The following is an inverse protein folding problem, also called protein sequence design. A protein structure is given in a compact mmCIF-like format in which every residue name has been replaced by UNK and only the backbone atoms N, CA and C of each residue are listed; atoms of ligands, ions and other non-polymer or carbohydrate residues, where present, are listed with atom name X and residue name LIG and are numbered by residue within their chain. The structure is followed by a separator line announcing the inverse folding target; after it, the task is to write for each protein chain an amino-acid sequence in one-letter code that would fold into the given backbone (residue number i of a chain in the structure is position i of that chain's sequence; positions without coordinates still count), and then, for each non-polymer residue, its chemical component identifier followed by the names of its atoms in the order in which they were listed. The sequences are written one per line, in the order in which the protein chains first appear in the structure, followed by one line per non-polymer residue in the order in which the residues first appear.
data_IF_418502159274
#
_entry.id   IF_418502159274
#
_cell.length_a   1.000
_cell.length_b   1.000
_cell.length_c   1.000
_cell.angle_alpha   90.00
_cell.angle_beta   90.00
_cell.angle_gamma   90.00
#
_symmetry.space_group_name_H-M   'P 1'
#
loop_
_entity.id
_entity.type
_entity.pdbx_description
1 polymer ?
#
# COMPACT_ATOMS: atom_id res chain seq x y z
N UNK A 1 9.78 -15.89 -12.99
CA UNK A 1 8.42 -16.10 -13.05
C UNK A 1 8.19 -14.50 -13.04
N UNK A 2 8.54 -13.58 -12.66
CA UNK A 2 7.90 -11.90 -12.28
C UNK A 2 7.78 -11.62 -13.91
N UNK A 3 8.06 -11.92 -15.14
CA UNK A 3 7.94 -11.68 -16.51
C UNK A 3 6.60 -11.55 -17.06
N UNK A 4 6.02 -12.50 -16.26
CA UNK A 4 4.77 -13.47 -16.30
C UNK A 4 3.65 -12.27 -16.36
N UNK A 5 2.50 -12.66 -16.70
CA UNK A 5 1.26 -11.85 -16.69
C UNK A 5 0.77 -11.26 -15.31
N UNK A 6 1.20 -12.31 -14.49
CA UNK A 6 0.89 -12.29 -12.37
C UNK A 6 2.14 -11.47 -12.12
N UNK A 7 2.95 -10.83 -12.71
CA UNK A 7 3.82 -10.14 -12.07
C UNK A 7 3.82 -8.82 -12.91
N UNK A 8 4.36 -8.52 -13.61
CA UNK A 8 4.77 -7.36 -14.37
C UNK A 8 3.33 -6.53 -14.76
N UNK A 9 2.64 -7.37 -15.55
CA UNK A 9 1.72 -7.22 -16.46
C UNK A 9 0.51 -6.99 -14.84
N UNK A 10 0.32 -7.53 -14.38
CA UNK A 10 -1.12 -7.64 -13.26
C UNK A 10 -0.56 -6.25 -12.19
N UNK A 11 0.47 -6.07 -11.93
CA UNK A 11 1.60 -4.99 -11.48
C UNK A 11 1.05 -3.31 -11.81
N UNK A 12 1.44 -3.33 -13.24
CA UNK A 12 1.15 -2.40 -13.96
C UNK A 12 -0.40 -2.09 -13.96
N UNK A 13 -1.08 -3.00 -14.45
CA UNK A 13 -2.77 -2.44 -14.53
C UNK A 13 -3.31 -1.97 -13.33
N UNK A 14 -2.95 -2.81 -12.10
CA UNK A 14 -3.38 -2.76 -10.77
C UNK A 14 -2.99 -1.13 -9.95
N UNK A 15 -1.65 -0.89 -10.74
CA UNK A 15 -1.09 0.78 -10.01
C UNK A 15 -1.75 1.76 -11.23
N UNK A 16 -2.02 1.48 -12.31
CA UNK A 16 -2.72 2.60 -12.85
C UNK A 16 -4.54 2.52 -12.87
N UNK A 17 -5.31 1.48 -12.70
CA UNK A 17 -6.71 1.40 -12.93
C UNK A 17 -7.07 0.62 -11.09
N UNK A 18 -6.55 0.13 -10.81
CA UNK A 18 -6.99 -0.53 -9.70
C UNK A 18 -7.66 0.60 -8.10
N UNK A 19 -8.67 -0.26 -7.40
CA UNK A 19 -9.12 0.14 -6.25
C UNK A 19 -8.27 0.56 -5.36
N UNK A 20 -7.14 -0.04 -5.06
CA UNK A 20 -6.35 0.13 -4.31
C UNK A 20 -5.35 1.85 -4.82
N UNK A 21 -5.30 1.80 -6.31
CA UNK A 21 -4.83 3.42 -6.56
C UNK A 21 -5.75 4.60 -6.01
N UNK A 22 -6.92 4.13 -6.64
CA UNK A 22 -8.16 5.41 -6.40
C UNK A 22 -8.21 5.32 -4.77
N UNK A 23 -8.22 4.70 -3.59
CA UNK A 23 -9.09 4.55 -2.65
C UNK A 23 -7.21 5.33 -1.98
N UNK A 24 -6.05 4.78 -2.61
CA UNK A 24 -4.91 5.74 -1.54
C UNK A 24 -4.63 6.93 -1.98
N UNK A 25 -5.34 7.30 -3.32
CA UNK A 25 -5.26 8.56 -3.66
C UNK A 25 -6.25 9.53 -2.90
N UNK A 26 -7.95 8.93 -2.92
CA UNK A 26 -8.39 10.21 -1.91
C UNK A 26 -7.75 9.93 -0.47
N UNK A 27 -7.27 8.56 0.12
CA UNK A 27 -6.96 8.83 1.92
C UNK A 27 -5.96 10.26 1.31
N UNK A 28 -5.01 10.05 0.81
CA UNK A 28 -3.78 11.24 1.03
C UNK A 28 -4.31 12.72 1.19
N UNK A 29 -5.14 12.80 -0.13
CA UNK A 29 -6.26 14.09 -0.86
C UNK A 29 -7.16 14.75 0.34
N UNK A 30 -8.20 13.87 0.96
CA UNK A 30 -8.97 14.29 1.82
C UNK A 30 -8.58 13.93 3.41
N UNK A 31 -7.81 12.71 3.75
CA UNK A 31 -7.20 12.61 5.01
C UNK A 31 -8.37 12.02 5.72
N UNK A 32 -9.24 10.98 4.72
CA UNK A 32 -10.37 10.06 5.85
C UNK A 32 -10.00 9.09 6.19
N UNK A 33 -10.57 7.73 6.88
CA UNK A 33 -10.27 6.76 6.94
C UNK A 33 -10.34 5.71 5.54
N UNK A 34 -9.74 4.42 6.06
CA UNK A 34 -10.06 3.35 5.57
C UNK A 34 -11.37 2.94 4.90
N UNK A 35 -11.82 2.80 6.31
CA UNK A 35 -13.65 2.24 6.44
C UNK A 35 -14.71 2.80 5.64
N UNK A 36 -14.16 4.28 5.41
CA UNK A 36 -15.09 5.60 5.01
C UNK A 36 -14.99 5.29 3.76
N UNK A 37 -14.00 5.28 3.11
CA UNK A 37 -13.42 5.13 2.00
C UNK A 37 -13.68 4.10 0.79
N UNK A 38 -14.02 2.98 1.92
CA UNK A 38 -14.39 1.54 1.17
C UNK A 38 -16.10 1.18 1.24
N UNK A 39 -16.44 2.38 1.93
CA UNK A 39 -18.06 2.07 2.05
C UNK A 39 -18.35 2.95 0.92
N UNK A 40 -17.81 4.11 0.73
CA UNK A 40 -18.12 5.38 -0.05
C UNK A 40 -17.82 5.02 -1.65
N UNK A 41 -16.33 4.82 -1.95
CA UNK A 41 -15.82 4.24 -3.22
C UNK A 41 -15.96 2.80 -3.59
N UNK A 42 -16.11 1.72 -3.24
CA UNK A 42 -15.93 0.88 -3.50
C UNK A 42 -17.51 0.08 -3.80
N UNK A 43 -18.83 0.74 -3.46
CA UNK A 43 -19.61 -0.10 -2.89
C UNK A 43 -19.96 -1.41 -2.77
N UNK A 44 -19.59 -1.81 -1.61
CA UNK A 44 -19.77 -3.23 -0.76
C UNK A 44 -18.36 -4.05 -1.70
N UNK A 45 -17.20 -3.69 -2.21
CA UNK A 45 -16.20 -4.29 -2.57
C UNK A 45 -15.20 -4.22 -1.44
N UNK A 46 -14.45 -5.15 -1.08
CA UNK A 46 -13.23 -4.98 -0.55
C UNK A 46 -11.44 -4.23 -0.69
N UNK A 47 -11.27 -3.76 -0.22
CA UNK A 47 -9.97 -3.67 -0.24
C UNK A 47 -8.69 -3.82 0.73
N UNK A 48 -8.29 -5.22 -0.43
CA UNK A 48 -7.16 -6.02 -0.16
C UNK A 48 -5.39 -5.68 0.06
N UNK A 49 -5.50 -3.71 -0.28
CA UNK A 49 -4.35 -3.91 -0.09
C UNK A 49 -3.80 -3.31 1.20
N UNK A 50 -4.89 -2.93 1.72
CA UNK A 50 -4.48 -2.24 3.06
C UNK A 50 -4.37 -3.71 4.40
N UNK A 51 -4.96 -4.48 3.70
CA UNK A 51 -5.18 -5.57 4.83
C UNK A 51 -3.74 -6.51 4.57
N UNK A 52 -3.21 -6.91 3.64
CA UNK A 52 -2.03 -7.40 2.97
C UNK A 52 -0.81 -6.47 3.25
N UNK A 53 -0.98 -4.73 3.28
CA UNK A 53 0.43 -4.46 3.92
C UNK A 53 0.13 -4.53 5.08
N UNK A 54 -0.61 -4.72 6.37
CA UNK A 54 -0.76 -4.90 8.12
C UNK A 54 0.52 -6.77 8.04
N UNK A 55 -0.26 -7.29 7.04
CA UNK A 55 0.24 -8.70 6.86
C UNK A 55 1.58 -8.62 7.03
N UNK A 56 1.76 -7.89 5.54
CA UNK A 56 3.32 -8.00 5.10
C UNK A 56 4.16 -7.01 6.65
N UNK A 57 3.96 -6.36 6.82
CA UNK A 57 4.54 -5.56 7.90
C UNK A 57 4.30 -6.34 9.35
N UNK A 58 3.46 -7.38 9.53
CA UNK A 58 3.66 -8.05 10.63
C UNK A 58 5.11 -8.94 10.29
N UNK A 59 5.00 -9.57 9.29
CA UNK A 59 5.80 -10.85 8.92
C UNK A 59 7.18 -10.21 8.60
N UNK A 60 7.42 -8.77 8.39
CA UNK A 60 8.73 -8.51 8.22
C UNK A 60 9.21 -7.83 9.63
N UNK A 61 8.25 -7.62 10.21
CA UNK A 61 8.64 -7.60 11.78
C UNK A 61 8.98 -8.39 12.87
N UNK A 62 8.75 -9.46 12.60
CA UNK A 62 8.49 -10.63 13.27
C UNK A 62 10.10 -11.42 12.73
N UNK A 63 10.60 -11.19 11.82
CA UNK A 63 11.74 -11.46 11.10
C UNK A 63 12.61 -10.29 11.09
N UNK A 64 12.38 -9.27 11.80
CA UNK A 64 13.53 -8.18 11.66
C UNK A 64 14.41 -7.83 10.60
N UNK A 65 12.84 -7.68 9.34
CA UNK A 65 13.06 -7.71 7.89
C UNK A 65 12.59 -5.94 7.73
N UNK A 66 12.31 -5.32 8.55
CA UNK A 66 11.66 -3.80 7.92
C UNK A 66 12.43 -3.04 7.36
N UNK A 67 14.01 -3.14 7.72
CA UNK A 67 14.91 -2.18 7.60
C UNK A 67 15.33 -2.74 5.73
N UNK A 68 14.85 -3.82 5.25
CA UNK A 68 15.21 -4.63 3.90
C UNK A 68 14.02 -4.25 2.78
N UNK A 69 13.02 -3.88 3.82
CA UNK A 69 11.50 -3.50 2.61
C UNK A 69 11.40 -2.47 2.81
N UNK A 70 12.16 -1.00 2.66
CA UNK A 70 11.58 0.26 2.65
C UNK A 70 10.54 0.70 2.33
N UNK A 71 9.48 0.16 1.41
CA UNK A 71 8.99 0.81 0.50
C UNK A 71 7.64 -0.02 1.39
N UNK A 72 7.62 -1.12 1.40
CA UNK A 72 6.69 -2.11 2.22
C UNK A 72 5.83 -1.23 3.59
N UNK A 73 7.49 -0.91 4.27
CA UNK A 73 6.92 -0.23 5.69
C UNK A 73 6.78 1.20 5.54
N UNK A 74 7.14 1.70 4.55
CA UNK A 74 6.30 3.13 3.97
C UNK A 74 4.94 3.61 4.10
N UNK A 75 4.77 2.34 3.17
CA UNK A 75 2.94 2.20 2.86
C UNK A 75 2.61 1.54 3.77
N UNK A 76 2.83 0.86 4.83
CA UNK A 76 2.22 0.64 5.92
C UNK A 76 2.15 1.55 6.89
N UNK A 77 2.93 2.35 7.22
CA UNK A 77 3.62 4.08 8.60
C UNK A 77 2.44 4.91 7.75
N UNK A 78 2.38 5.59 6.24
CA UNK A 78 1.64 6.08 5.57
C UNK A 78 -0.03 6.16 6.01
N UNK A 79 -0.20 4.63 5.87
CA UNK A 79 -1.63 4.16 5.68
C UNK A 79 -2.13 3.78 7.31
N UNK A 80 -1.75 3.84 8.29
CA UNK A 80 -1.97 2.98 9.52
C UNK A 80 -1.30 4.12 10.47
N UNK A 81 -0.25 4.54 10.31
CA UNK A 81 0.62 5.10 12.08
C UNK A 81 0.53 6.96 11.46
N UNK A 82 0.14 7.43 10.44
CA UNK A 82 0.04 8.65 10.48
C UNK A 82 1.35 9.32 10.26
N UNK A 83 2.06 8.60 9.50
CA UNK A 83 3.66 9.17 8.62
C UNK A 83 3.32 9.87 7.07
N UNK A 84 3.69 11.14 6.80
CA UNK A 84 3.84 12.00 5.76
C UNK A 84 3.48 11.47 4.82
N UNK A 85 2.75 11.64 3.52
CA UNK A 85 2.76 10.73 2.40
C UNK A 85 3.79 11.37 1.09
N UNK A 86 4.83 12.38 1.65
CA UNK A 86 5.54 12.89 0.88
C UNK A 86 6.83 11.87 0.98
N UNK A 87 6.92 11.38 2.17
CA UNK A 87 7.69 10.34 2.73
C UNK A 87 8.12 8.97 1.48
N UNK A 88 7.05 8.74 0.94
CA UNK A 88 7.11 8.23 0.29
C UNK A 88 8.30 7.91 -1.35
N UNK A 89 8.69 9.06 -1.48
CA UNK A 89 9.55 9.50 -2.66
C UNK A 89 11.09 9.73 -2.20
N UNK A 90 11.58 9.75 -0.61
CA UNK A 90 12.30 10.02 -0.18
C UNK A 90 12.86 8.56 1.27
N UNK A 91 12.73 7.13 -0.05
CA UNK A 91 12.96 6.49 0.86
C UNK A 91 14.66 5.97 0.45
N UNK A 92 15.05 5.87 1.77
CA UNK A 92 16.68 4.79 1.26
C UNK A 92 16.80 3.49 1.20
N UNK A 93 17.69 3.23 0.14
CA UNK A 93 17.80 1.51 0.20
C UNK A 93 19.16 1.57 0.88
N UNK A 94 18.68 0.11 1.59
CA UNK A 94 20.03 -0.49 1.94
C UNK A 94 21.50 -0.61 0.39
N UNK A 95 21.81 -0.39 0.33
CA UNK A 95 23.40 -0.62 -0.18
C UNK A 95 23.76 -2.17 -0.17
#
# INVERSE_FOLDING_TARGET
TFFESCGIADLITTCFGGRNRKCAEAFVTTKTTWEELEQTLLNGQMLQGTLTSKEVYGILKEHNAIDQFPLFTAIYRIAFEGADPATITQLEYAQ
#
